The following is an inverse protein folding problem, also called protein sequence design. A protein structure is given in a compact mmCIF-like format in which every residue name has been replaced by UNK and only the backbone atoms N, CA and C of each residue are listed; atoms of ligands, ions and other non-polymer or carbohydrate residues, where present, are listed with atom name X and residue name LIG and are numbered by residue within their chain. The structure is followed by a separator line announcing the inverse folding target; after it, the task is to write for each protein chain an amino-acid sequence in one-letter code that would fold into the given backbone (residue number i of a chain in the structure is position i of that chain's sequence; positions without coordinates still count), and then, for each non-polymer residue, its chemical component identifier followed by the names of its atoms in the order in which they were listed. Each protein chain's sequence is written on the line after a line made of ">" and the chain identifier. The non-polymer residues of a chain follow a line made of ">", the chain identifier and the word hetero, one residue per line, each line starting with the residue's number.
data_IF_152939656057
#
_entry.id   IF_152939656057
#
_cell.length_a   1.000
_cell.length_b   1.000
_cell.length_c   1.000
_cell.angle_alpha   90.00
_cell.angle_beta   90.00
_cell.angle_gamma   90.00
#
_symmetry.space_group_name_H-M   'P 1'
#
loop_
_entity.id
_entity.type
_entity.pdbx_description
1 polymer ?
#
# COMPACT_ATOMS: atom_id res chain seq x y z
N UNK A 1 -27.11 6.83 -11.85
CA UNK A 1 -26.40 6.07 -10.84
C UNK A 1 -25.81 7.34 -10.07
N UNK A 2 -26.38 7.04 -8.45
CA UNK A 2 -26.18 8.40 -7.34
C UNK A 2 -24.43 7.79 -7.45
N UNK A 3 -23.89 8.39 -7.24
CA UNK A 3 -22.31 9.35 -6.95
C UNK A 3 -22.38 8.60 -5.18
N UNK A 4 -22.30 7.48 -4.18
CA UNK A 4 -22.47 7.26 -2.84
C UNK A 4 -21.32 8.71 -2.69
N UNK A 5 -21.89 9.65 -1.25
CA UNK A 5 -20.77 10.26 -0.88
C UNK A 5 -20.04 9.68 -0.04
N UNK A 6 -18.50 10.53 -0.56
CA UNK A 6 -17.31 9.86 -0.18
C UNK A 6 -17.33 10.22 1.20
N UNK A 7 -17.14 8.88 2.50
CA UNK A 7 -16.84 9.61 3.89
C UNK A 7 -15.59 10.03 3.26
N UNK A 8 -15.16 11.04 4.10
CA UNK A 8 -13.46 11.48 4.43
C UNK A 8 -13.00 11.20 5.54
N UNK A 9 -12.61 9.93 5.56
CA UNK A 9 -11.87 9.21 6.52
C UNK A 9 -10.78 10.23 6.84
N UNK A 10 -9.99 10.00 8.31
CA UNK A 10 -9.08 10.80 8.53
C UNK A 10 -8.08 9.96 8.45
N UNK A 11 -6.44 9.97 8.11
CA UNK A 11 -5.26 9.20 7.88
C UNK A 11 -4.45 10.20 8.72
N UNK A 12 -3.85 9.58 9.93
CA UNK A 12 -3.11 9.87 10.44
C UNK A 12 -1.51 10.18 9.84
N UNK A 13 -1.34 9.67 8.89
CA UNK A 13 -0.02 10.03 7.94
C UNK A 13 -0.34 10.36 6.81
N UNK A 14 1.06 11.35 6.22
CA UNK A 14 1.10 11.41 4.50
C UNK A 14 1.88 11.09 4.16
N UNK A 15 1.92 11.07 2.36
CA UNK A 15 2.55 10.73 1.61
C UNK A 15 3.56 10.86 1.70
N UNK A 16 5.01 10.52 1.64
CA UNK A 16 6.58 10.91 1.81
C UNK A 16 7.03 10.43 3.17
N UNK A 17 6.17 10.37 4.15
CA UNK A 17 6.75 9.91 5.79
C UNK A 17 7.17 8.89 5.48
N UNK A 18 7.93 8.45 6.67
CA UNK A 18 9.00 7.35 7.05
C UNK A 18 7.70 6.76 8.21
N UNK A 19 7.40 6.11 8.11
CA UNK A 19 6.55 5.13 9.08
C UNK A 19 7.10 3.59 9.09
N UNK A 20 7.13 3.34 10.48
CA UNK A 20 7.36 2.05 11.63
C UNK A 20 5.98 1.15 11.06
N UNK A 21 6.39 -0.28 11.08
CA UNK A 21 5.09 -1.02 10.92
C UNK A 21 5.27 -1.52 12.50
N UNK A 22 4.11 -1.41 12.91
CA UNK A 22 3.62 -1.92 14.86
C UNK A 22 3.57 -3.68 14.69
N UNK A 23 2.51 -3.54 14.17
CA UNK A 23 2.01 -5.04 13.81
C UNK A 23 1.63 -5.86 12.34
N UNK A 24 1.78 -7.39 12.77
CA UNK A 24 1.61 -8.16 11.18
C UNK A 24 3.29 -9.38 10.81
N UNK A 25 3.21 -9.26 9.82
CA UNK A 25 3.62 -9.99 9.37
C UNK A 25 5.24 -9.38 8.97
N UNK A 26 5.19 -7.67 8.82
CA UNK A 26 6.30 -6.89 8.72
C UNK A 26 6.65 -6.12 9.78
N UNK A 27 6.32 -6.75 11.05
CA UNK A 27 6.56 -6.02 12.09
C UNK A 27 7.99 -5.32 12.58
N UNK A 28 8.35 -3.94 12.80
CA UNK A 28 9.47 -3.71 12.83
C UNK A 28 10.21 -2.86 11.65
N UNK A 29 10.20 -3.16 10.82
CA UNK A 29 10.60 -2.87 9.26
C UNK A 29 9.78 -1.21 8.80
N UNK A 30 10.63 -0.66 8.69
CA UNK A 30 10.42 1.08 8.03
C UNK A 30 10.25 0.92 6.49
N UNK A 31 9.66 2.11 6.21
CA UNK A 31 9.63 2.58 4.80
C UNK A 31 8.87 3.73 4.46
N UNK A 32 8.86 4.36 2.98
CA UNK A 32 8.50 5.34 2.73
C UNK A 32 6.53 5.18 2.70
N UNK A 33 5.84 6.43 2.53
CA UNK A 33 3.90 6.12 2.35
C UNK A 33 4.09 6.16 0.54
N UNK A 34 4.07 5.63 0.18
CA UNK A 34 3.99 5.50 -1.56
C UNK A 34 3.14 6.34 -2.45
N UNK A 35 1.78 5.30 -1.79
CA UNK A 35 0.52 6.31 -1.36
C UNK A 35 -0.61 5.96 -0.45
N UNK A 36 -1.89 6.45 -0.16
CA UNK A 36 -2.63 6.57 0.36
C UNK A 36 -4.32 6.16 -0.06
N UNK A 37 -4.84 5.19 -0.02
CA UNK A 37 -5.69 4.55 -0.24
C UNK A 37 -7.11 5.39 0.74
N UNK A 38 -7.51 6.54 0.91
CA UNK A 38 -8.43 6.94 1.71
C UNK A 38 -9.29 6.18 1.94
N UNK A 39 -10.06 5.55 0.57
CA UNK A 39 -11.48 5.26 0.56
C UNK A 39 -11.36 3.62 1.93
N UNK A 40 -10.30 2.99 1.85
CA UNK A 40 -10.29 2.04 2.83
C UNK A 40 -9.31 1.26 3.82
N UNK A 41 -9.23 3.15 4.07
CA UNK A 41 -7.88 3.29 5.10
C UNK A 41 -6.77 2.66 5.20
N UNK A 42 -5.97 2.47 4.02
CA UNK A 42 -4.89 1.83 3.92
C UNK A 42 -3.94 2.56 2.85
N UNK A 43 -2.65 1.67 3.18
CA UNK A 43 -1.41 2.85 2.59
C UNK A 43 -0.84 1.72 1.98
N UNK A 44 -0.11 2.26 0.91
CA UNK A 44 1.52 1.15 0.31
C UNK A 44 2.33 2.12 0.76
N UNK A 45 3.65 1.20 1.36
CA UNK A 45 4.82 1.43 1.69
C UNK A 45 5.48 1.01 0.50
N UNK A 46 6.64 1.46 0.09
CA UNK A 46 7.57 1.09 -0.34
C UNK A 46 8.56 0.14 0.32
N UNK A 47 8.51 -1.04 -1.00
CA UNK A 47 9.36 -2.36 -0.28
C UNK A 47 9.07 -2.81 0.91
N UNK A 48 7.54 -3.04 1.11
CA UNK A 48 6.91 -3.44 2.58
C UNK A 48 6.09 -4.55 1.67
N UNK A 49 5.69 -5.53 2.10
CA UNK A 49 4.26 -6.31 1.72
C UNK A 49 4.00 -6.49 0.52
N UNK A 50 5.39 -7.01 0.04
CA UNK A 50 5.12 -7.14 -1.63
C UNK A 50 4.80 -8.58 -1.66
N UNK A 51 4.33 -9.03 -2.84
CA UNK A 51 3.34 -10.16 -3.28
C UNK A 51 3.74 -10.40 -4.71
N UNK A 52 3.74 -12.01 -5.54
CA UNK A 52 3.80 -12.07 -6.52
C UNK A 52 2.54 -12.10 -7.42
N UNK A 53 2.33 -11.36 -8.35
CA UNK A 53 1.55 -11.17 -9.21
C UNK A 53 1.68 -11.68 -10.52
N UNK A 54 0.95 -12.88 -10.91
CA UNK A 54 1.37 -13.50 -12.23
C UNK A 54 0.27 -12.41 -13.10
N UNK A 55 1.31 -11.92 -14.04
CA UNK A 55 0.25 -11.39 -15.40
C UNK A 55 -0.01 -12.07 -16.46
N UNK A 56 -1.48 -12.41 -17.27
CA UNK A 56 -1.31 -12.64 -17.98
C UNK A 56 -1.10 -11.80 -19.01
N UNK A 57 -0.29 -12.43 -20.18
CA UNK A 57 0.19 -11.42 -21.64
C UNK A 57 -1.13 -10.64 -22.18
N UNK A 58 -0.91 -9.40 -22.60
CA UNK A 58 -2.66 -9.11 -23.03
C UNK A 58 -2.70 -9.20 -24.30
N UNK A 59 -1.34 -9.26 -25.23
CA UNK A 59 -1.24 -9.27 -26.60
C UNK A 59 -0.30 -10.90 -27.12
N UNK A 60 -0.68 -11.54 -28.25
CA UNK A 60 -0.12 -12.64 -28.62
C UNK A 60 1.26 -12.59 -28.52
N UNK A 61 1.73 -11.28 -28.93
CA UNK A 61 3.53 -11.53 -28.71
C UNK A 61 4.06 -11.03 -27.67
N UNK A 62 3.46 -10.73 -26.45
CA UNK A 62 3.93 -10.56 -25.15
C UNK A 62 3.94 -11.73 -24.48
N UNK A 63 5.07 -11.83 -23.95
CA UNK A 63 5.55 -12.96 -23.01
C UNK A 63 4.31 -12.94 -21.58
N UNK A 64 3.66 -13.39 -20.53
CA UNK A 64 3.79 -13.17 -19.26
C UNK A 64 4.73 -12.81 -18.61
N UNK A 65 4.24 -12.15 -17.89
CA UNK A 65 5.18 -11.37 -17.02
C UNK A 65 5.10 -11.67 -15.03
N UNK A 66 5.90 -12.17 -14.11
CA UNK A 66 5.74 -12.20 -12.50
C UNK A 66 6.25 -10.68 -12.12
N UNK A 67 5.23 -10.27 -12.17
CA UNK A 67 5.41 -8.59 -10.97
C UNK A 67 5.22 -9.05 -9.88
N UNK A 68 6.35 -8.44 -8.96
CA UNK A 68 6.36 -8.36 -7.48
C UNK A 68 6.02 -6.96 -7.49
N UNK A 69 4.88 -6.47 -7.01
CA UNK A 69 4.25 -5.60 -6.43
C UNK A 69 3.84 -5.28 -5.03
N UNK A 70 4.00 -4.01 -4.29
CA UNK A 70 3.60 -3.75 -3.06
C UNK A 70 2.25 -3.80 -2.93
N UNK A 71 1.55 -4.53 -1.75
CA UNK A 71 0.46 -4.46 -1.40
C UNK A 71 -0.42 -3.20 -0.56
N UNK A 72 -1.56 -3.18 -0.36
CA UNK A 72 -1.45 -2.17 0.72
C UNK A 72 -1.73 -2.84 2.18
N UNK A 73 -1.58 -1.85 3.17
CA UNK A 73 -1.75 -2.37 4.63
C UNK A 73 -2.73 -1.26 5.05
N UNK A 74 -3.09 -1.94 6.32
CA UNK A 74 -4.08 -0.72 7.19
C UNK A 74 -3.30 -0.07 7.69
N UNK A 75 -4.06 1.35 7.90
CA UNK A 75 -2.95 2.62 8.46
C UNK A 75 -3.22 2.21 9.81
N UNK A 76 -3.89 1.47 10.55
CA UNK A 76 -3.63 1.36 12.12
C UNK A 76 -2.32 0.61 12.57
N UNK A 77 -1.97 -0.18 11.97
CA UNK A 77 -0.84 -1.09 11.68
C UNK A 77 0.81 -0.34 11.32
N UNK A 78 0.85 1.17 11.08
CA UNK A 78 1.47 1.94 11.27
C UNK A 78 1.56 3.26 12.04
N UNK A 79 2.99 3.07 12.44
CA UNK A 79 3.30 4.42 13.38
C UNK A 79 4.30 5.30 12.75
N UNK A 80 3.97 6.83 12.87
CA UNK A 80 5.31 8.00 12.55
C UNK A 80 6.36 6.93 12.96
N UNK A 81 7.00 7.45 12.13
CA UNK A 81 8.76 7.21 12.66
C UNK A 81 10.19 8.37 12.47
N UNK A 82 10.04 8.58 13.73
CA UNK A 82 10.75 10.14 13.52
C UNK A 82 12.42 10.00 14.04
N UNK A 83 13.08 9.94 12.95
CA UNK A 83 14.45 9.83 12.87
C UNK A 83 15.21 10.61 13.89
#
# INVERSE_FOLDING_TARGET
>A
MKKKATVKMKVHVKIGEKVKIISGQEKGKVGLVKKIIKQQNKLIIEGINIRIKHVKPTRPEENGEIKRIEFPIHSSNVSLYQE
#
